data_IF_636763367524
#
_entry.id   IF_636763367524
#
_cell.length_a   1.000
_cell.length_b   1.000
_cell.length_c   1.000
_cell.angle_alpha   90.00
_cell.angle_beta   90.00
_cell.angle_gamma   90.00
#
_symmetry.space_group_name_H-M   'P 1'
#
loop_
_entity.id
_entity.type
_entity.pdbx_description
1 polymer ?
#
# COMPACT_ATOMS: atom_id res chain seq x y z
N UNK A 1 22.10 9.36 -16.88
CA UNK A 1 21.70 7.91 -17.16
C UNK A 1 20.14 8.11 -17.14
N UNK A 2 19.69 7.76 -18.65
CA UNK A 2 18.33 7.22 -18.56
C UNK A 2 17.37 6.43 -18.00
N UNK A 3 16.87 6.46 -16.69
CA UNK A 3 15.86 5.43 -16.63
C UNK A 3 14.88 4.83 -17.48
N UNK A 4 14.57 3.28 -17.49
CA UNK A 4 13.76 2.79 -18.75
C UNK A 4 12.93 1.81 -17.68
N UNK A 5 11.23 1.55 -17.69
CA UNK A 5 10.93 0.47 -17.11
C UNK A 5 10.94 -0.53 -18.45
N UNK A 6 11.26 -1.88 -17.70
CA UNK A 6 11.26 -3.07 -18.59
C UNK A 6 9.83 -3.69 -18.22
N UNK A 7 9.49 -4.69 -18.97
CA UNK A 7 8.42 -5.32 -18.70
C UNK A 7 9.41 -7.07 -17.54
N UNK A 8 8.80 -6.74 -16.84
CA UNK A 8 8.42 -7.93 -15.88
C UNK A 8 8.07 -9.12 -16.07
N UNK A 9 8.52 -10.25 -15.66
CA UNK A 9 7.73 -11.76 -16.00
C UNK A 9 6.33 -11.76 -15.56
N UNK A 10 5.90 -10.82 -13.95
CA UNK A 10 4.64 -11.20 -13.65
C UNK A 10 3.58 -10.14 -14.61
N UNK A 11 4.31 -9.09 -15.20
CA UNK A 11 3.28 -8.40 -16.42
C UNK A 11 2.41 -9.53 -16.85
N UNK A 12 3.28 -10.57 -17.55
CA UNK A 12 2.75 -11.68 -18.65
C UNK A 12 1.36 -12.64 -17.64
N UNK A 13 1.48 -12.64 -16.64
CA UNK A 13 0.58 -13.53 -16.14
C UNK A 13 -0.89 -13.23 -16.13
N UNK A 14 -1.55 -13.83 -16.08
CA UNK A 14 -2.94 -13.81 -15.89
C UNK A 14 -3.18 -12.82 -14.24
N UNK A 15 -4.33 -12.04 -13.76
CA UNK A 15 -4.10 -11.88 -12.54
C UNK A 15 -4.76 -13.23 -11.66
N UNK A 16 -5.33 -14.07 -12.11
CA UNK A 16 -5.92 -15.08 -11.27
C UNK A 16 -4.45 -16.33 -11.61
N UNK A 17 -3.90 -16.32 -12.27
CA UNK A 17 -2.45 -17.11 -12.22
C UNK A 17 -2.37 -17.20 -10.64
N UNK A 18 -1.61 -18.37 -10.63
CA UNK A 18 -1.75 -18.91 -9.29
C UNK A 18 -0.01 -18.33 -8.53
N UNK A 19 0.93 -18.10 -9.54
CA UNK A 19 2.51 -17.43 -9.28
C UNK A 19 1.60 -15.92 -9.33
N UNK A 20 1.00 -15.07 -10.02
CA UNK A 20 0.50 -13.54 -9.48
C UNK A 20 -0.53 -13.65 -8.18
N UNK A 21 -0.68 -14.60 -8.01
CA UNK A 21 -1.94 -14.67 -6.84
C UNK A 21 -0.75 -14.79 -5.35
N UNK A 22 0.78 -15.79 -5.21
CA UNK A 22 1.42 -16.09 -4.55
C UNK A 22 2.42 -14.84 -4.26
N UNK A 23 2.22 -14.06 -5.76
CA UNK A 23 3.20 -12.70 -5.48
C UNK A 23 2.59 -11.92 -4.80
N UNK A 24 1.32 -11.68 -4.84
CA UNK A 24 0.36 -10.55 -3.77
C UNK A 24 0.77 -11.13 -2.56
N UNK A 25 0.72 -12.81 -1.95
CA UNK A 25 0.50 -12.99 -0.75
C UNK A 25 2.12 -12.94 -0.29
N UNK A 26 3.08 -13.01 -1.24
CA UNK A 26 4.35 -12.84 -0.39
C UNK A 26 4.58 -11.34 -0.37
N UNK A 27 4.13 -10.43 -1.05
CA UNK A 27 4.60 -8.88 -0.88
C UNK A 27 3.90 -8.40 0.24
N UNK A 28 2.61 -8.93 0.69
CA UNK A 28 1.82 -8.89 1.83
C UNK A 28 2.83 -8.70 3.25
N UNK A 29 3.43 -10.32 3.22
CA UNK A 29 4.46 -10.64 3.97
C UNK A 29 5.59 -10.08 4.52
N UNK A 30 6.25 -9.53 3.38
CA UNK A 30 7.58 -8.93 3.33
C UNK A 30 6.80 -7.36 4.39
N UNK A 31 5.78 -6.54 3.52
CA UNK A 31 5.57 -5.59 3.97
C UNK A 31 5.16 -5.70 5.36
N UNK A 32 4.65 -6.63 5.91
CA UNK A 32 4.32 -6.86 7.05
C UNK A 32 5.92 -7.20 7.98
N UNK A 33 6.86 -7.99 7.55
CA UNK A 33 8.25 -8.27 8.11
C UNK A 33 9.03 -6.53 8.26
N UNK A 34 8.92 -6.12 7.51
CA UNK A 34 9.37 -4.54 7.28
C UNK A 34 8.45 -3.52 8.48
N UNK A 35 7.49 -3.65 8.46
CA UNK A 35 6.81 -2.99 9.39
C UNK A 35 6.16 -1.58 8.71
N UNK A 36 6.05 -2.07 6.86
CA UNK A 36 5.82 -0.54 6.17
C UNK A 36 4.71 0.27 6.64
N UNK A 37 3.34 -0.64 7.18
CA UNK A 37 2.01 -0.14 7.46
C UNK A 37 2.73 1.50 8.53
N UNK A 38 3.04 0.44 9.66
CA UNK A 38 3.83 1.13 11.30
C UNK A 38 4.71 2.55 10.58
N UNK A 39 5.72 2.20 9.60
CA UNK A 39 6.54 3.24 9.57
C UNK A 39 5.78 4.18 8.43
N UNK A 40 4.87 3.97 7.48
CA UNK A 40 4.16 5.37 6.89
C UNK A 40 3.30 6.00 7.83
N UNK A 41 2.55 5.32 8.82
CA UNK A 41 1.74 5.44 9.68
C UNK A 41 2.86 6.95 10.51
N UNK A 42 3.81 6.23 11.00
CA UNK A 42 4.85 7.19 11.90
C UNK A 42 5.13 8.66 11.28
N UNK A 43 5.22 8.21 9.46
CA UNK A 43 5.71 9.34 9.14
C UNK A 43 4.79 10.38 8.15
N UNK A 44 3.55 10.05 8.64
CA UNK A 44 1.80 10.62 8.54
C UNK A 44 2.16 11.28 9.40
N UNK A 45 2.38 11.08 10.31
CA UNK A 45 1.96 11.35 11.89
C UNK A 45 2.63 12.66 11.94
N UNK A 46 3.93 12.29 11.62
CA UNK A 46 5.15 13.43 12.24
C UNK A 46 4.98 14.67 10.71
N UNK A 47 5.45 14.36 9.99
CA UNK A 47 5.28 15.10 9.06
C UNK A 47 4.60 15.61 7.89
N UNK A 48 3.25 14.57 8.21
CA UNK A 48 2.06 14.79 7.14
C UNK A 48 0.94 15.86 7.29
N UNK A 49 0.12 16.58 7.37
CA UNK A 49 -0.79 17.52 7.40
C UNK A 49 -1.00 17.83 8.68
N UNK A 50 -1.14 18.99 9.24
CA UNK A 50 -1.93 19.03 10.29
C UNK A 50 -3.15 18.93 10.80
N UNK A 51 -3.96 18.57 10.02
CA UNK A 51 -5.85 18.53 9.32
C UNK A 51 -5.71 17.21 8.37
N UNK A 52 -6.40 16.43 8.94
CA UNK A 52 -6.41 15.19 7.89
C UNK A 52 -7.12 15.18 7.13
N UNK A 53 -6.52 14.69 5.85
CA UNK A 53 -6.89 14.45 4.72
C UNK A 53 -8.28 14.02 4.90
N UNK A 54 -9.12 14.33 3.50
CA UNK A 54 -10.84 13.53 3.46
C UNK A 54 -10.33 12.44 2.86
N UNK A 55 -9.30 11.95 1.94
CA UNK A 55 -9.28 10.67 1.01
C UNK A 55 -7.95 10.72 1.06
N UNK A 56 -7.42 9.22 0.99
CA UNK A 56 -6.33 8.57 0.79
C UNK A 56 -6.58 7.78 -0.66
N UNK A 57 -5.50 7.80 -1.91
CA UNK A 57 -5.27 6.78 -2.64
C UNK A 57 -3.91 6.16 -2.81
N UNK A 58 -3.99 4.78 -2.53
CA UNK A 58 -3.19 3.55 -3.37
C UNK A 58 -2.96 3.51 -4.63
N UNK A 59 -2.00 4.16 -5.17
CA UNK A 59 -1.61 3.94 -6.56
C UNK A 59 -1.03 2.65 -6.84
N UNK A 60 -1.68 1.59 -7.50
CA UNK A 60 -1.14 0.01 -8.04
C UNK A 60 -1.55 -0.62 -6.14
N UNK A 61 -2.79 -0.50 -5.72
CA UNK A 61 -3.03 -0.70 -4.39
C UNK A 61 -3.26 -2.40 -4.18
N UNK A 62 -3.32 -2.90 -5.89
CA UNK A 62 -3.34 -4.84 -6.07
C UNK A 62 -4.92 -5.37 -5.11
N UNK A 63 -4.29 -5.82 -4.21
CA UNK A 63 -5.77 -5.88 -3.21
C UNK A 63 -6.20 -5.57 -2.01
N UNK A 64 -5.66 -3.82 -2.00
CA UNK A 64 -5.97 -2.65 -1.42
C UNK A 64 -5.82 -3.12 0.14
N UNK A 65 -5.31 -4.60 0.72
CA UNK A 65 -4.80 -4.46 2.23
C UNK A 65 -3.92 -4.23 2.82
N UNK A 66 -3.13 -3.09 2.33
CA UNK A 66 -1.55 -2.63 2.43
C UNK A 66 -2.85 -0.80 2.96
N UNK A 67 -3.25 -0.20 2.40
CA UNK A 67 -4.15 0.88 2.81
C UNK A 67 -5.51 0.38 3.60
N UNK A 68 -6.26 -0.03 3.51
CA UNK A 68 -7.06 -0.74 4.80
C UNK A 68 -6.24 -1.16 5.79
N UNK A 69 -5.44 -1.74 5.43
CA UNK A 69 -4.89 -2.04 7.52
C UNK A 69 -3.82 -0.55 7.60
N UNK A 70 -3.53 0.09 6.65
CA UNK A 70 -2.92 1.93 7.33
C UNK A 70 -4.12 2.76 7.45
N UNK A 71 -5.09 2.64 7.10
CA UNK A 71 -6.68 3.35 7.29
C UNK A 71 -7.02 2.62 8.58
N UNK A 72 -7.10 1.67 9.40
CA UNK A 72 -7.11 1.21 10.73
C UNK A 72 -6.09 1.93 11.51
N UNK A 73 -5.09 1.76 11.26
CA UNK A 73 -3.70 2.39 12.42
C UNK A 73 -4.12 4.14 12.26
N UNK A 74 -4.63 4.56 11.41
CA UNK A 74 -5.03 6.55 11.12
C UNK A 74 -6.05 6.24 12.03
N UNK A 75 -7.24 5.64 11.91
CA UNK A 75 -8.60 5.84 12.31
C UNK A 75 -8.83 6.84 13.32
N UNK A 76 -7.96 6.30 14.94
CA UNK A 76 -8.08 7.03 16.00
C UNK A 76 -7.88 9.16 15.64
N UNK A 77 -6.48 8.83 14.78
CA UNK A 77 -6.61 10.44 14.60
C UNK A 77 -6.85 11.18 12.89
N UNK A 78 -7.03 10.36 12.55
CA UNK A 78 -7.98 11.01 11.57
C UNK A 78 -9.45 10.12 10.75
N UNK A 79 -10.58 10.63 11.91
CA UNK A 79 -11.34 10.20 11.24
C UNK A 79 -12.20 10.25 10.41
N UNK A 80 -13.14 9.60 9.80
CA UNK A 80 -13.87 9.73 8.45
C UNK A 80 -12.90 10.01 7.40
N UNK A 81 -11.51 9.43 7.27
CA UNK A 81 -10.65 9.38 6.14
C UNK A 81 -11.52 8.21 5.19
N UNK A 82 -11.59 8.26 3.87
CA UNK A 82 -11.91 8.02 2.34
C UNK A 82 -10.40 7.28 2.03
N UNK A 83 -10.94 5.79 1.64
CA UNK A 83 -10.10 5.56 1.12
C UNK A 83 -10.35 4.47 -0.17
N UNK A 84 -9.15 4.84 -1.32
CA UNK A 84 -9.34 3.83 -2.33
C UNK A 84 -8.37 3.28 -2.99
#
# INVERSE_FOLDING_TARGET
>A
MKRLVQPEWLDTLPPDDPSAVRSRRDLRQVNACMGSRRLLAQALMKDGPDDPPRHLTELGAGDGTFLLGLAQILAPRWPGLEVT
#
